data_IF_591132401523
#
_entry.id   IF_591132401523
#
_cell.length_a   1.000
_cell.length_b   1.000
_cell.length_c   1.000
_cell.angle_alpha   90.00
_cell.angle_beta   90.00
_cell.angle_gamma   90.00
#
_symmetry.space_group_name_H-M   'P 1'
#
loop_
_entity.id
_entity.type
_entity.pdbx_description
1 polymer ?
#
# COMPACT_ATOMS: atom_id res chain seq x y z
N UNK A 1 17.01 8.54 4.60
CA UNK A 1 15.71 7.75 4.94
C UNK A 1 15.73 6.87 6.57
N UNK A 2 15.88 7.38 6.89
CA UNK A 2 15.92 6.65 8.57
C UNK A 2 15.03 6.61 9.37
N UNK A 3 13.86 5.91 9.44
CA UNK A 3 12.44 5.97 10.68
C UNK A 3 11.33 5.60 10.15
N UNK A 4 11.25 5.64 9.15
CA UNK A 4 10.03 5.15 9.02
C UNK A 4 9.54 3.65 8.77
N UNK A 5 8.53 2.85 9.67
CA UNK A 5 8.38 1.62 9.50
C UNK A 5 7.35 1.50 8.60
N UNK A 6 7.98 1.26 7.47
CA UNK A 6 7.12 0.73 6.04
C UNK A 6 5.77 -0.08 6.53
N UNK A 7 6.05 -1.43 6.92
CA UNK A 7 4.89 -1.94 7.75
C UNK A 7 3.59 -1.23 8.23
N UNK A 8 3.73 -0.71 9.25
CA UNK A 8 3.18 0.12 9.97
C UNK A 8 2.53 1.24 9.58
N UNK A 9 2.96 1.93 8.22
CA UNK A 9 2.71 3.07 7.71
C UNK A 9 1.90 2.62 6.46
N UNK A 10 2.08 1.28 6.02
CA UNK A 10 1.34 0.33 4.88
C UNK A 10 -0.23 0.72 5.59
N UNK A 11 -0.11 -0.29 6.72
CA UNK A 11 -1.03 -0.45 7.71
C UNK A 11 -1.79 0.31 8.00
N UNK A 12 -1.75 1.47 8.24
CA UNK A 12 -2.39 2.78 8.49
C UNK A 12 -3.18 3.15 7.10
N UNK A 13 -2.14 3.46 6.28
CA UNK A 13 -2.68 4.35 4.95
C UNK A 13 -4.05 2.94 4.86
N UNK A 14 -4.06 1.99 4.54
CA UNK A 14 -4.74 0.75 4.52
C UNK A 14 -6.13 1.06 5.30
N UNK A 15 -5.88 0.92 6.27
CA UNK A 15 -7.10 1.71 7.59
C UNK A 15 -8.02 2.81 7.55
N UNK A 16 -6.81 3.78 7.43
CA UNK A 16 -7.36 5.07 6.84
C UNK A 16 -8.12 5.21 5.39
N UNK A 17 -8.13 4.52 4.61
CA UNK A 17 -8.32 4.36 3.70
C UNK A 17 -10.03 3.89 3.36
N UNK A 18 -10.35 2.85 4.59
CA UNK A 18 -11.71 2.18 5.15
C UNK A 18 -12.45 1.12 3.79
N UNK A 19 -12.10 1.25 2.64
CA UNK A 19 -11.96 0.65 1.91
C UNK A 19 -10.82 -0.05 1.11
N UNK A 20 -11.14 -1.31 0.48
CA UNK A 20 -9.82 -1.90 -0.49
C UNK A 20 -9.31 -1.06 -1.16
N UNK A 21 -7.87 -1.01 -1.41
CA UNK A 21 -7.29 -0.24 -2.65
C UNK A 21 -6.42 -0.53 -3.44
N UNK A 22 -6.06 0.00 -4.70
CA UNK A 22 -4.98 -0.93 -5.34
C UNK A 22 -3.58 -0.25 -4.61
N UNK A 23 -2.71 -1.03 -4.90
CA UNK A 23 -0.88 -0.86 -4.59
C UNK A 23 -0.72 0.42 -5.07
N UNK A 24 -1.18 0.69 -6.27
CA UNK A 24 -0.88 2.27 -6.79
C UNK A 24 -1.79 3.12 -5.81
N UNK A 25 -2.94 3.30 -5.81
CA UNK A 25 -3.34 4.50 -4.72
C UNK A 25 -2.96 3.80 -3.25
N UNK A 26 -2.40 3.06 -3.00
CA UNK A 26 -1.31 2.67 -1.56
C UNK A 26 -0.01 3.58 -1.61
N UNK A 27 0.25 3.29 -3.10
CA UNK A 27 1.86 4.33 -2.95
C UNK A 27 1.20 5.80 -3.14
N UNK A 28 -0.12 6.07 -3.44
CA UNK A 28 -0.15 7.60 -3.55
C UNK A 28 -0.26 8.32 -2.27
N UNK A 29 -0.99 7.47 -1.56
CA UNK A 29 -1.37 7.97 -0.05
C UNK A 29 -0.08 7.63 0.83
N UNK A 30 0.63 6.76 0.99
CA UNK A 30 1.69 6.12 1.17
C UNK A 30 3.10 7.49 1.08
N UNK A 31 3.14 7.42 0.17
CA UNK A 31 3.78 8.83 -0.21
C UNK A 31 3.45 10.48 0.04
N UNK A 32 1.97 10.42 0.19
CA UNK A 32 1.73 11.75 0.81
C UNK A 32 1.57 11.75 2.27
N UNK A 33 1.80 10.77 2.79
CA UNK A 33 1.81 10.62 4.66
C UNK A 33 3.48 10.88 4.57
N UNK A 34 4.24 10.28 3.89
CA UNK A 34 5.72 10.74 3.94
C UNK A 34 6.46 12.06 3.43
N UNK A 35 5.47 13.22 2.78
CA UNK A 35 5.79 13.93 2.53
C UNK A 35 6.89 13.95 0.68
N UNK A 36 7.04 12.98 0.16
CA UNK A 36 7.32 12.94 -1.23
C UNK A 36 5.88 13.32 -2.02
N UNK A 37 6.76 13.65 -3.03
CA UNK A 37 5.90 14.49 -3.73
C UNK A 37 5.37 13.03 -4.90
N UNK A 38 4.35 13.27 -5.33
CA UNK A 38 3.23 12.06 -6.08
C UNK A 38 3.55 12.18 -7.47
N UNK A 39 5.18 12.43 -8.19
CA UNK A 39 5.24 12.28 -9.23
C UNK A 39 5.14 10.89 -9.97
N UNK A 40 4.89 10.32 -11.14
CA UNK A 40 4.71 9.14 -11.50
C UNK A 40 5.70 8.08 -11.34
N UNK A 41 7.46 8.56 -11.21
CA UNK A 41 8.36 8.40 -10.76
C UNK A 41 8.35 7.78 -10.04
N UNK A 42 8.17 8.61 -9.01
CA UNK A 42 8.17 8.31 -7.85
C UNK A 42 7.26 7.43 -7.33
N UNK A 43 5.83 7.44 -7.83
CA UNK A 43 5.16 6.53 -7.27
C UNK A 43 4.92 5.39 -7.66
N UNK A 44 5.72 4.57 -9.45
CA UNK A 44 5.81 3.67 -9.58
C UNK A 44 7.10 2.65 -8.57
N UNK A 45 8.20 3.64 -8.37
CA UNK A 45 8.96 3.04 -7.24
C UNK A 45 8.89 2.91 -6.14
N UNK A 46 7.60 3.63 -5.46
CA UNK A 46 7.17 3.41 -4.00
C UNK A 46 6.52 2.41 -4.66
N UNK A 47 5.35 2.27 -5.05
CA UNK A 47 4.33 0.85 -5.76
C UNK A 47 5.08 -0.45 -5.66
N UNK A 48 6.16 -0.57 -6.35
CA UNK A 48 7.04 -1.27 -6.33
C UNK A 48 7.47 -2.21 -5.05
N UNK A 49 8.08 -1.24 -4.37
CA UNK A 49 8.31 -1.72 -2.69
C UNK A 49 7.03 -1.63 -2.21
N UNK A 50 6.29 -1.17 -2.37
CA UNK A 50 5.03 -1.64 -1.51
C UNK A 50 3.96 -3.31 -1.79
N UNK A 51 3.99 -3.15 -2.73
CA UNK A 51 4.13 -4.78 -3.12
C UNK A 51 4.62 -5.74 -2.69
N UNK A 52 6.01 -5.58 -2.23
CA UNK A 52 6.93 -6.46 -1.32
C UNK A 52 6.46 -6.58 0.25
N UNK A 53 6.13 -4.86 0.66
CA UNK A 53 5.73 -4.82 1.60
C UNK A 53 4.84 -5.55 2.16
N UNK A 54 3.38 -5.74 0.83
CA UNK A 54 2.15 -5.90 1.15
C UNK A 54 2.22 -7.79 1.05
N UNK A 55 3.13 -8.43 0.33
CA UNK A 55 3.23 -9.36 0.88
C UNK A 55 3.54 -10.28 1.39
N UNK A 56 4.76 -9.35 2.44
CA UNK A 56 5.10 -10.31 3.74
C UNK A 56 3.71 -9.92 5.00
N UNK A 57 2.83 -8.57 4.70
CA UNK A 57 1.75 -8.38 5.24
C UNK A 57 1.10 -9.35 5.24
N UNK A 58 0.83 -10.12 4.12
CA UNK A 58 -0.02 -11.23 3.54
C UNK A 58 0.11 -12.32 4.46
N UNK A 59 1.57 -13.04 4.25
CA UNK A 59 2.08 -13.79 4.79
C UNK A 59 2.23 -13.92 6.64
N UNK A 60 2.28 -12.51 7.19
CA UNK A 60 2.15 -12.06 8.37
C UNK A 60 0.75 -12.04 8.86
N UNK A 61 -0.61 -12.13 8.29
CA UNK A 61 -2.29 -12.59 8.55
C UNK A 61 -2.54 -11.27 8.74
N UNK A 62 -1.94 -9.91 8.00
CA UNK A 62 -2.01 -8.57 8.76
C UNK A 62 -3.04 -7.61 7.74
N UNK A 63 -3.03 -8.32 6.49
CA UNK A 63 -4.07 -8.03 4.76
C UNK A 63 -4.24 -8.60 4.31
N UNK A 64 -4.92 -8.54 3.72
CA UNK A 64 -5.67 -9.83 2.13
C UNK A 64 -5.86 -8.61 0.97
N UNK A 65 -5.61 -9.80 -0.11
CA UNK A 65 -6.53 -9.51 -1.04
C UNK A 65 -7.70 -9.70 -1.19
N UNK A 66 -8.53 -8.61 -1.23
CA UNK A 66 -10.14 -8.87 -1.48
C UNK A 66 -10.70 -8.77 -2.47
N UNK A 67 -9.93 -8.79 -3.84
CA UNK A 67 -10.47 -9.35 -5.42
C UNK A 67 -9.48 -8.02 -6.46
N UNK A 68 -10.15 -7.81 -7.17
CA UNK A 68 -9.58 -7.51 -8.32
C UNK A 68 -10.19 -6.51 -8.99
N UNK A 69 -9.62 -4.88 -9.12
CA UNK A 69 -10.33 -3.53 -9.69
C UNK A 69 -9.97 -3.99 -11.15
N UNK A 70 -11.48 -3.78 -12.30
CA UNK A 70 -10.97 -3.69 -13.31
C UNK A 70 -10.54 -5.08 -14.00
N UNK A 71 -10.32 -6.28 -13.17
CA UNK A 71 -10.07 -7.56 -13.91
C UNK A 71 -8.53 -7.60 -14.13
N UNK A 72 -7.83 -6.48 -13.69
CA UNK A 72 -5.91 -6.69 -13.34
C UNK A 72 -5.57 -6.20 -12.02
N UNK A 73 -6.23 -5.32 -11.28
CA UNK A 73 -5.60 -4.41 -10.10
C UNK A 73 -6.27 -5.07 -9.85
N UNK A 74 -4.86 -5.88 -8.18
CA UNK A 74 -5.81 -6.23 -7.22
C UNK A 74 -5.47 -5.43 -5.95
N UNK A 75 -6.97 -5.74 -5.23
CA UNK A 75 -7.45 -4.80 -3.90
C UNK A 75 -6.63 -5.26 -2.67
N UNK A 76 -6.03 -4.56 -2.09
CA UNK A 76 -6.09 -4.75 -0.40
C UNK A 76 -6.50 -3.74 0.54
N UNK A 77 -6.82 -5.25 1.52
CA UNK A 77 -7.48 -4.03 2.90
C UNK A 77 -6.43 -5.16 4.26
N UNK A 78 -6.98 -4.34 5.52
CA UNK A 78 -6.69 -5.35 6.67
C UNK A 78 -7.00 -6.59 6.58
N UNK A 79 -6.74 -7.52 7.34
CA UNK A 79 -7.01 -8.38 7.92
C UNK A 79 -8.18 -8.42 8.59
N UNK A 80 -9.02 -8.82 9.02
CA UNK A 80 -9.74 -8.85 10.39
C UNK A 80 -9.36 -9.56 11.48
#
# INVERSE_FOLDING_TARGET
>A
MNGVNKRQAVLEVLREAGEPISVTDCAAKFAAKIGIASEPANLSDIAHRLSAVLTQLTTAGRVRQSGQFDGRKVLWEVAA
#
